data_IF_917529821313
#
_entry.id   IF_917529821313
#
_cell.length_a   1.000
_cell.length_b   1.000
_cell.length_c   1.000
_cell.angle_alpha   90.00
_cell.angle_beta   90.00
_cell.angle_gamma   90.00
#
_symmetry.space_group_name_H-M   'P 1'
#
loop_
_entity.id
_entity.type
_entity.pdbx_description
1 polymer ?
#
# COMPACT_ATOMS: atom_id res chain seq x y z
N UNK A 1 -49.78 24.72 19.36
CA UNK A 1 -48.54 25.16 18.08
C UNK A 1 -47.25 24.66 18.72
N UNK A 2 -46.80 24.69 20.30
CA UNK A 2 -45.82 24.51 21.00
C UNK A 2 -44.98 22.77 20.98
N UNK A 3 -46.35 22.22 20.94
CA UNK A 3 -46.22 20.79 21.53
C UNK A 3 -45.87 19.88 19.82
N UNK A 4 -46.41 20.39 18.70
CA UNK A 4 -45.82 19.75 17.48
C UNK A 4 -44.66 20.15 16.81
N UNK A 5 -44.17 20.88 17.20
CA UNK A 5 -42.41 21.69 16.80
C UNK A 5 -42.02 20.35 17.86
N UNK A 6 -42.09 20.29 18.79
CA UNK A 6 -41.08 19.38 19.50
C UNK A 6 -41.22 17.71 18.94
N UNK A 7 -42.01 17.61 18.66
CA UNK A 7 -42.40 16.07 17.84
C UNK A 7 -41.55 15.86 16.58
N UNK A 8 -41.92 16.76 15.90
CA UNK A 8 -40.65 17.16 14.28
C UNK A 8 -39.29 17.03 14.46
N UNK A 9 -38.55 18.04 15.78
CA UNK A 9 -37.43 17.42 16.04
C UNK A 9 -36.77 16.39 16.57
N UNK A 10 -37.83 15.80 17.08
CA UNK A 10 -37.50 14.28 17.46
C UNK A 10 -37.83 13.58 16.59
N UNK A 11 -38.42 13.61 15.89
CA UNK A 11 -38.38 12.52 14.30
C UNK A 11 -37.03 13.00 13.64
N UNK A 12 -37.20 14.17 13.53
CA UNK A 12 -35.51 14.51 12.80
C UNK A 12 -34.08 13.66 13.06
N UNK A 13 -34.48 14.21 14.76
CA UNK A 13 -32.92 13.29 15.79
C UNK A 13 -32.68 12.11 15.59
N UNK A 14 -33.91 11.37 15.45
CA UNK A 14 -34.07 9.95 15.13
C UNK A 14 -33.81 9.08 13.87
N UNK A 15 -34.43 10.18 13.40
CA UNK A 15 -33.60 9.73 11.67
C UNK A 15 -32.64 9.82 11.42
N UNK A 16 -31.89 11.54 11.78
CA UNK A 16 -30.19 11.73 11.74
C UNK A 16 -29.41 10.68 12.44
N UNK A 17 -29.65 10.21 13.55
CA UNK A 17 -28.88 8.93 15.00
C UNK A 17 -29.10 7.88 13.79
N UNK A 18 -30.31 7.46 13.07
CA UNK A 18 -30.97 6.08 12.32
C UNK A 18 -29.43 5.97 10.77
N UNK A 19 -29.23 7.38 10.41
CA UNK A 19 -28.26 7.44 9.34
C UNK A 19 -26.79 7.40 9.80
N UNK A 20 -26.77 7.66 10.78
CA UNK A 20 -25.75 8.11 11.31
C UNK A 20 -24.70 6.31 12.24
N UNK A 21 -25.85 5.42 12.15
CA UNK A 21 -25.61 3.92 12.70
C UNK A 21 -24.93 3.22 11.48
N UNK A 22 -25.19 3.79 10.09
CA UNK A 22 -24.46 2.39 8.78
C UNK A 22 -23.70 2.64 8.42
N UNK A 23 -22.75 3.32 9.44
CA UNK A 23 -21.30 2.90 9.00
C UNK A 23 -20.18 2.03 9.39
N UNK A 24 -20.86 1.04 8.34
CA UNK A 24 -19.92 0.01 8.21
C UNK A 24 -18.40 0.01 8.41
N UNK A 25 -17.49 -0.18 9.28
CA UNK A 25 -16.16 0.05 9.13
C UNK A 25 -15.90 -0.96 8.00
N UNK A 26 -14.98 -0.77 7.12
CA UNK A 26 -15.03 -1.86 6.04
C UNK A 26 -12.98 -1.68 6.22
N UNK A 27 -12.71 -3.07 6.22
CA UNK A 27 -10.98 -3.19 6.64
C UNK A 27 -10.32 -2.78 4.75
N UNK A 28 -9.69 -1.79 4.95
CA UNK A 28 -9.02 -1.27 3.99
C UNK A 28 -7.14 -1.38 4.14
N UNK A 29 -6.76 -2.16 2.79
CA UNK A 29 -4.90 -2.56 3.13
C UNK A 29 -4.10 -1.73 3.24
N UNK A 30 -3.49 -1.40 3.44
CA UNK A 30 -2.23 -0.41 3.29
C UNK A 30 -2.22 0.05 1.89
N UNK A 31 -1.92 1.48 1.66
CA UNK A 31 -1.50 2.07 1.00
C UNK A 31 -0.03 2.50 0.57
N UNK A 32 1.24 2.44 0.29
CA UNK A 32 1.98 3.39 0.08
C UNK A 32 1.92 4.45 -1.18
N UNK A 33 2.99 5.28 -0.52
CA UNK A 33 3.15 6.49 -1.62
C UNK A 33 3.89 6.44 -2.82
N UNK A 34 5.07 5.33 -2.41
CA UNK A 34 6.17 4.58 -2.97
C UNK A 34 5.84 3.85 -3.49
N UNK A 35 4.68 3.37 -4.37
CA UNK A 35 4.00 2.55 -4.67
C UNK A 35 4.80 1.38 -5.33
N UNK A 36 5.71 2.38 -5.98
CA UNK A 36 6.60 1.44 -7.78
C UNK A 36 8.27 1.22 -6.75
N UNK A 37 8.00 1.46 -5.42
CA UNK A 37 9.10 0.69 -4.37
C UNK A 37 8.49 -0.37 -3.81
N UNK A 38 7.39 -1.10 -3.62
CA UNK A 38 7.19 -2.05 -3.40
C UNK A 38 6.37 -3.05 -4.43
N UNK A 39 7.15 -3.60 -5.35
CA UNK A 39 6.90 -4.41 -6.48
C UNK A 39 5.69 -5.67 -5.89
N UNK A 40 6.39 -6.30 -5.24
CA UNK A 40 5.59 -7.13 -4.89
C UNK A 40 4.15 -7.04 -4.19
N UNK A 41 4.69 -6.27 -3.15
CA UNK A 41 2.79 -5.75 -2.57
C UNK A 41 2.48 -4.90 -4.11
N UNK A 42 2.35 -5.04 -4.68
CA UNK A 42 1.54 -4.37 -5.76
C UNK A 42 1.15 -5.27 -6.88
N UNK A 43 2.03 -6.18 -7.24
CA UNK A 43 2.09 -7.14 -8.38
C UNK A 43 2.84 -8.15 -8.04
N UNK A 44 2.61 -9.20 -7.63
CA UNK A 44 3.28 -10.79 -7.70
C UNK A 44 4.02 -11.27 -8.84
N UNK A 45 3.92 -10.70 -9.80
CA UNK A 45 4.18 -10.66 -11.44
C UNK A 45 5.33 -9.89 -11.58
N UNK A 46 5.93 -9.05 -10.68
CA UNK A 46 7.35 -8.81 -10.29
C UNK A 46 8.21 -9.40 -9.74
N UNK A 47 7.99 -10.24 -9.29
CA UNK A 47 9.09 -10.87 -8.55
C UNK A 47 10.09 -12.05 -9.23
N UNK A 48 11.29 -11.25 -8.91
CA UNK A 48 12.45 -11.77 -10.07
C UNK A 48 12.64 -11.30 -11.70
N UNK A 49 11.60 -10.08 -11.53
CA UNK A 49 11.50 -9.25 -12.76
C UNK A 49 12.58 -8.49 -13.67
N UNK A 50 13.57 -7.89 -11.97
CA UNK A 50 15.04 -7.29 -12.54
C UNK A 50 16.07 -7.95 -13.15
N UNK A 51 15.54 -9.00 -12.85
CA UNK A 51 16.79 -10.34 -13.36
C UNK A 51 18.26 -10.51 -12.27
N UNK A 52 18.36 -9.91 -11.45
CA UNK A 52 18.86 -9.26 -9.78
C UNK A 52 18.37 -9.75 -9.19
N UNK A 53 19.14 -10.13 -8.38
CA UNK A 53 18.47 -10.62 -6.27
C UNK A 53 18.10 -8.84 -5.84
N UNK A 54 17.12 -9.01 -5.63
CA UNK A 54 16.97 -6.94 -5.05
C UNK A 54 16.25 -7.32 -3.78
N UNK A 55 16.68 -6.54 -2.56
CA UNK A 55 16.36 -6.06 -1.17
C UNK A 55 15.84 -5.20 -1.28
N UNK A 56 14.53 -4.91 -0.15
CA UNK A 56 14.34 -3.58 -0.29
C UNK A 56 13.38 -3.49 1.50
N UNK A 57 13.78 -2.63 1.85
CA UNK A 57 13.31 -2.13 3.00
C UNK A 57 12.45 -0.85 3.14
N UNK A 58 10.98 -0.96 3.62
CA UNK A 58 10.28 0.52 3.27
C UNK A 58 9.61 0.88 4.94
N UNK A 59 9.46 1.86 5.36
CA UNK A 59 9.02 2.59 6.34
C UNK A 59 8.20 3.64 5.90
N UNK A 60 6.91 3.43 6.53
CA UNK A 60 5.81 4.52 6.55
C UNK A 60 5.52 4.79 7.72
N UNK A 61 5.36 5.99 8.15
CA UNK A 61 4.64 6.84 9.44
C UNK A 61 3.59 7.65 8.81
N UNK A 62 2.45 7.23 8.59
CA UNK A 62 1.07 7.69 8.67
C UNK A 62 -0.07 8.21 9.72
N UNK A 63 0.14 10.17 9.07
CA UNK A 63 -0.69 11.14 9.86
C UNK A 63 0.24 11.39 11.62
N UNK A 64 1.41 11.62 11.67
CA UNK A 64 2.23 11.24 12.33
C UNK A 64 2.13 12.59 13.81
N UNK A 65 1.09 13.52 13.05
CA UNK A 65 0.81 14.08 14.41
C UNK A 65 -0.40 13.72 15.08
N UNK A 66 -0.94 12.75 15.20
CA UNK A 66 -2.02 11.87 16.00
C UNK A 66 -0.96 11.14 16.79
N UNK A 67 -1.46 10.72 18.16
CA UNK A 67 -0.75 10.27 18.83
C UNK A 67 -0.49 8.89 18.91
N UNK A 68 -1.75 8.83 17.98
CA UNK A 68 -1.78 7.15 17.58
C UNK A 68 -1.33 6.89 15.82
N UNK A 69 -0.52 7.39 15.67
CA UNK A 69 0.12 6.81 14.49
C UNK A 69 -0.12 5.64 13.79
N UNK A 70 0.03 5.53 12.20
CA UNK A 70 -0.26 4.64 11.64
C UNK A 70 1.64 4.25 11.16
N UNK A 71 2.40 2.75 11.53
CA UNK A 71 3.22 2.53 11.40
C UNK A 71 3.39 1.18 10.55
N UNK A 72 3.88 1.47 9.08
CA UNK A 72 3.91 0.33 8.50
C UNK A 72 5.35 0.28 7.72
N UNK A 73 5.79 -1.58 8.14
CA UNK A 73 7.25 -1.56 7.35
C UNK A 73 7.21 -2.59 7.09
N UNK A 74 7.64 -2.77 5.69
CA UNK A 74 7.56 -4.36 4.80
C UNK A 74 9.07 -3.94 4.54
N UNK A 75 9.56 -5.18 4.20
CA UNK A 75 10.68 -6.41 3.84
C UNK A 75 10.38 -6.94 2.85
N UNK A 76 11.15 -6.81 1.30
CA UNK A 76 10.97 -7.48 0.53
C UNK A 76 12.22 -8.13 0.06
N UNK A 77 12.36 -9.17 -0.32
CA UNK A 77 13.45 -10.21 -1.41
C UNK A 77 12.66 -10.87 -2.69
N UNK A 78 13.51 -10.17 -3.85
CA UNK A 78 13.07 -11.12 -4.66
C UNK A 78 14.47 -11.08 -5.94
N UNK A 79 14.71 -12.69 -6.47
CA UNK A 79 15.40 -12.90 -7.11
C UNK A 79 14.83 -13.91 -8.34
N UNK A 80 15.93 -13.31 -9.62
CA UNK A 80 15.56 -15.01 -11.24
C UNK A 80 15.78 -15.87 -10.31
N UNK A 81 15.20 -16.78 -11.06
CA UNK A 81 15.27 -18.17 -11.15
C UNK A 81 15.20 -18.77 -12.23
N UNK A 82 16.39 -18.86 -12.99
CA UNK A 82 16.53 -19.09 -14.08
C UNK A 82 15.68 -20.71 -14.84
N UNK A 83 16.27 -21.68 -13.84
CA UNK A 83 15.62 -23.51 -14.28
C UNK A 83 14.07 -23.12 -13.72
N UNK A 84 13.36 -22.39 -13.15
CA UNK A 84 12.21 -22.07 -13.21
C UNK A 84 11.38 -21.39 -14.25
N UNK A 85 12.37 -20.51 -15.11
CA UNK A 85 11.17 -19.59 -16.07
C UNK A 85 10.99 -18.84 -15.68
N UNK A 86 11.15 -18.14 -14.36
CA UNK A 86 10.34 -17.23 -13.51
C UNK A 86 11.68 -16.06 -12.98
N UNK A 87 10.96 -16.14 -11.52
CA UNK A 87 11.59 -15.66 -10.32
C UNK A 87 10.68 -15.66 -9.21
N UNK A 88 11.11 -15.94 -7.91
CA UNK A 88 11.23 -16.02 -6.31
C UNK A 88 10.71 -14.52 -5.81
N UNK A 89 9.66 -14.14 -5.09
CA UNK A 89 9.78 -13.42 -4.37
C UNK A 89 9.13 -13.61 -2.78
N UNK A 90 9.82 -13.15 -2.08
CA UNK A 90 9.39 -12.99 -0.69
C UNK A 90 9.05 -11.73 0.17
N UNK A 91 7.95 -11.64 0.73
CA UNK A 91 7.63 -10.06 1.76
C UNK A 91 7.40 -10.29 3.14
N UNK A 92 7.59 -9.74 4.20
CA UNK A 92 6.97 -9.51 5.25
C UNK A 92 6.68 -8.13 5.22
N UNK A 93 5.67 -7.80 5.68
CA UNK A 93 4.63 -6.82 6.33
C UNK A 93 3.63 -6.40 7.37
N UNK A 94 4.40 -5.86 8.26
CA UNK A 94 3.65 -5.31 9.46
C UNK A 94 3.37 -4.16 9.62
N UNK A 95 1.59 -3.58 10.22
CA UNK A 95 1.06 -2.30 10.04
C UNK A 95 0.49 -2.28 11.02
N UNK A 96 1.48 -1.43 11.91
CA UNK A 96 0.96 -0.96 13.51
C UNK A 96 -0.29 -0.19 13.26
N UNK A 97 -1.37 0.06 14.49
CA UNK A 97 -2.69 1.11 14.05
C UNK A 97 -2.61 1.33 15.09
N UNK A 98 -2.96 2.60 15.68
CA UNK A 98 -3.48 3.02 17.11
C UNK A 98 -2.80 2.66 17.91
N UNK A 99 -1.35 3.02 17.76
CA UNK A 99 -0.41 2.78 19.16
C UNK A 99 0.42 0.78 19.25
N UNK A 100 -0.33 0.53 18.03
CA UNK A 100 -0.09 -1.48 18.13
C UNK A 100 -1.43 -1.38 18.83
N UNK A 101 -2.67 -0.98 18.90
CA UNK A 101 -4.00 -1.41 19.56
C UNK A 101 -4.13 -2.74 18.23
N UNK A 102 -4.20 -2.46 16.71
CA UNK A 102 -4.55 -2.97 15.88
C UNK A 102 -3.36 -3.66 15.44
N UNK A 103 -2.78 -4.83 15.03
CA UNK A 103 -1.61 -4.72 14.18
C UNK A 103 -1.73 -6.04 13.80
N UNK A 104 -1.54 -5.90 12.03
CA UNK A 104 -1.42 -6.70 10.96
C UNK A 104 -0.21 -7.23 10.64
N UNK A 105 0.28 -8.36 10.60
CA UNK A 105 1.12 -8.78 10.04
C UNK A 105 1.15 -9.88 8.86
N UNK A 106 1.66 -9.72 7.70
CA UNK A 106 1.58 -10.78 6.37
C UNK A 106 3.04 -11.39 6.02
N UNK A 107 3.32 -12.38 6.12
CA UNK A 107 4.49 -13.31 5.16
C UNK A 107 3.63 -13.69 4.07
N UNK A 108 4.24 -13.81 2.76
CA UNK A 108 4.24 -13.72 1.06
C UNK A 108 5.04 -14.58 0.79
N UNK A 109 4.60 -15.75 0.05
CA UNK A 109 5.75 -15.79 -0.97
C UNK A 109 5.17 -16.06 -2.01
N UNK A 110 5.39 -14.92 -3.37
CA UNK A 110 5.53 -15.20 -4.59
C UNK A 110 6.17 -15.89 -5.71
N UNK A 111 5.89 -16.53 -6.83
CA UNK A 111 6.36 -16.97 -7.80
C UNK A 111 5.81 -16.07 -9.61
N UNK A 112 6.93 -15.79 -10.35
CA UNK A 112 5.96 -15.52 -11.56
C UNK A 112 6.82 -16.26 -12.56
N UNK A 113 6.43 -16.62 -13.73
CA UNK A 113 6.48 -16.78 -14.88
C UNK A 113 7.03 -16.04 -15.58
N UNK A 114 8.01 -15.98 -16.71
CA UNK A 114 8.86 -14.97 -16.83
C UNK A 114 8.38 -15.80 -19.04
N UNK A 115 7.76 -14.88 -19.97
CA UNK A 115 7.33 -15.32 -21.08
C UNK A 115 8.14 -14.40 -22.37
N UNK A 116 8.85 -14.49 -23.00
CA UNK A 116 8.48 -13.55 -23.94
C UNK A 116 8.45 -13.81 -25.26
N UNK A 117 7.31 -12.88 -25.21
CA UNK A 117 6.19 -12.67 -26.26
C UNK A 117 6.56 -12.27 -28.06
N UNK A 118 7.80 -11.53 -27.56
CA UNK A 118 8.60 -10.59 -28.51
C UNK A 118 10.33 -10.34 -28.55
N UNK A 119 11.16 -10.13 -29.44
CA UNK A 119 12.27 -9.47 -29.36
C UNK A 119 11.75 -8.36 -28.32
N UNK A 120 11.11 -7.27 -28.35
CA UNK A 120 10.90 -6.35 -27.33
C UNK A 120 9.91 -6.54 -25.75
N UNK A 121 9.16 -7.18 -25.85
CA UNK A 121 7.96 -7.49 -25.23
C UNK A 121 8.28 -8.76 -24.54
N UNK A 122 7.85 -8.58 -23.10
CA UNK A 122 7.77 -9.63 -22.00
C UNK A 122 6.83 -9.82 -21.23
N UNK A 123 6.13 -11.21 -20.89
CA UNK A 123 5.17 -11.11 -20.19
C UNK A 123 4.96 -11.78 -19.27
N UNK A 124 5.18 -11.43 -17.91
CA UNK A 124 4.87 -12.51 -16.47
C UNK A 124 3.44 -12.76 -15.98
N UNK A 125 3.62 -13.58 -15.87
CA UNK A 125 2.44 -14.21 -14.82
C UNK A 125 2.96 -14.60 -13.48
N UNK A 126 2.18 -13.88 -12.17
CA UNK A 126 2.49 -13.76 -11.38
C UNK A 126 1.05 -14.73 -10.17
N UNK A 127 1.86 -15.51 -9.26
CA UNK A 127 0.68 -16.06 -8.32
C UNK A 127 1.50 -15.61 -6.69
N UNK A 128 1.02 -15.41 -6.08
CA UNK A 128 1.43 -15.34 -4.63
C UNK A 128 0.43 -15.83 -3.28
N UNK A 129 0.93 -16.50 -2.34
CA UNK A 129 0.48 -16.97 -1.36
C UNK A 129 1.53 -16.15 0.08
N UNK A 130 0.26 -16.66 1.03
CA UNK A 130 0.75 -15.68 2.23
C UNK A 130 -0.11 -16.24 3.69
N UNK A 131 -0.11 -16.08 4.55
CA UNK A 131 -0.13 -15.74 5.84
C UNK A 131 -0.47 -14.34 6.47
N UNK A 132 -1.82 -14.22 7.16
CA UNK A 132 -1.84 -13.29 7.90
C UNK A 132 -2.07 -13.50 9.14
N UNK A 133 -1.58 -12.77 9.72
CA UNK A 133 -1.95 -12.95 11.60
C UNK A 133 -2.08 -11.33 12.13
N UNK A 134 -3.29 -11.32 12.67
CA UNK A 134 -4.15 -9.64 12.87
C UNK A 134 -3.98 -10.43 14.62
N UNK A 135 -3.91 -9.12 15.22
CA UNK A 135 -4.14 -9.08 16.55
C UNK A 135 -4.46 -7.64 17.14
N UNK A 136 -5.62 -7.49 17.96
CA UNK A 136 -6.20 -6.45 18.66
C UNK A 136 -6.14 -6.66 20.27
N UNK A 137 -5.49 -5.17 20.54
CA UNK A 137 -5.13 -5.68 22.21
C UNK A 137 -6.82 -4.46 22.74
N UNK A 138 -7.45 -5.96 22.90
CA UNK A 138 -8.51 -5.51 23.86
C UNK A 138 -8.60 -4.46 25.13
N UNK A 139 -7.36 -5.04 25.82
CA UNK A 139 -7.13 -4.26 27.47
C UNK A 139 -6.67 -2.78 27.28
N UNK A 140 -6.44 -2.29 25.57
CA UNK A 140 -5.73 -0.82 25.81
C UNK A 140 -7.42 0.03 25.27
N UNK A 141 -8.80 -0.98 24.69
CA UNK A 141 -9.71 -0.48 24.36
C UNK A 141 -10.73 0.51 25.51
N UNK A 142 -10.99 1.67 25.47
CA UNK A 142 -11.59 3.09 26.47
C UNK A 142 -13.49 2.50 25.82
N UNK A 143 -14.13 2.37 26.73
CA UNK A 143 -15.75 2.16 25.79
C UNK A 143 -16.21 3.10 27.04
N UNK A 144 -17.76 3.78 26.68
CA UNK A 144 -18.18 5.02 27.30
C UNK A 144 -18.35 3.99 28.68
N UNK A 145 -18.80 3.17 28.52
CA UNK A 145 -19.53 2.20 30.19
C UNK A 145 -18.11 2.63 31.33
N UNK A 146 -16.85 2.02 30.76
CA UNK A 146 -15.46 2.82 31.46
C UNK A 146 -15.44 4.51 31.99
N UNK A 147 -15.76 4.90 31.15
CA UNK A 147 -15.32 6.60 31.21
C UNK A 147 -16.44 6.78 31.97
N UNK A 148 -17.57 6.43 32.25
CA UNK A 148 -19.11 6.85 33.18
C UNK A 148 -18.88 6.63 34.71
N UNK A 149 -17.94 6.00 35.07
CA UNK A 149 -17.59 5.69 36.84
C UNK A 149 -16.29 5.77 37.02
N UNK A 150 -16.37 7.38 37.81
CA UNK A 150 -14.56 7.77 38.08
C UNK A 150 -14.45 7.53 39.23
N UNK A 151 -13.98 5.97 39.46
CA UNK A 151 -13.82 5.11 40.59
C UNK A 151 -12.80 4.26 39.55
N UNK A 152 -11.43 4.17 39.71
CA UNK A 152 -10.38 3.48 39.08
C UNK A 152 -10.61 1.12 39.27
N UNK A 153 -12.16 1.21 39.29
CA UNK A 153 -12.09 -0.42 38.98
C UNK A 153 -12.23 -0.47 37.37
N UNK A 154 -11.14 -1.13 37.03
CA UNK A 154 -11.32 -2.20 35.59
C UNK A 154 -12.89 -3.08 35.79
N UNK A 155 -14.07 -2.47 35.54
CA UNK A 155 -14.75 -2.94 35.08
C UNK A 155 -14.76 -3.44 33.59
N UNK A 156 -15.11 -4.99 33.68
CA UNK A 156 -14.75 -4.84 32.47
C UNK A 156 -16.11 -4.80 31.45
N UNK A 157 -15.91 -3.65 30.39
CA UNK A 157 -17.14 -3.71 29.62
C UNK A 157 -17.84 -4.98 29.37
N UNK A 158 -19.25 -4.83 29.00
CA UNK A 158 -20.04 -5.96 28.61
C UNK A 158 -19.77 -5.94 26.95
N UNK A 159 -18.90 -5.18 26.23
CA UNK A 159 -18.48 -5.53 25.37
C UNK A 159 -17.55 -6.38 24.52
N UNK A 160 -16.40 -6.34 25.45
CA UNK A 160 -15.34 -7.14 25.73
C UNK A 160 -15.71 -8.92 25.84
N UNK A 161 -17.20 -9.09 26.21
CA UNK A 161 -17.21 -10.34 25.98
C UNK A 161 -17.34 -10.83 24.43
N UNK A 162 -17.92 -10.11 23.55
CA UNK A 162 -18.27 -10.15 22.08
C UNK A 162 -16.61 -10.18 21.57
N UNK A 163 -15.65 -9.82 22.25
CA UNK A 163 -14.15 -9.98 21.51
C UNK A 163 -13.45 -10.79 22.07
N UNK A 164 -13.88 -12.20 21.48
CA UNK A 164 -13.76 -13.85 22.34
C UNK A 164 -11.98 -14.04 21.24
N UNK A 165 -11.65 -13.60 19.89
CA UNK A 165 -10.56 -14.00 19.48
C UNK A 165 -9.31 -12.71 18.98
N UNK A 166 -8.68 -12.30 20.17
CA UNK A 166 -8.04 -10.87 20.07
C UNK A 166 -6.98 -11.03 19.00
N UNK A 167 -6.53 -12.12 18.69
CA UNK A 167 -5.70 -13.09 17.61
C UNK A 167 -5.98 -13.99 16.66
N UNK A 168 -5.97 -13.61 15.24
CA UNK A 168 -6.11 -14.94 14.27
C UNK A 168 -5.42 -14.77 13.17
N UNK A 169 -5.05 -15.83 12.44
CA UNK A 169 -4.38 -16.25 11.38
C UNK A 169 -5.60 -16.72 10.17
N UNK A 170 -4.98 -16.38 8.74
CA UNK A 170 -5.68 -16.67 7.73
C UNK A 170 -5.15 -16.69 6.47
N UNK A 171 -4.69 -17.98 6.10
CA UNK A 171 -4.15 -17.99 4.36
C UNK A 171 -5.11 -16.94 3.51
N UNK A 172 -4.09 -16.23 2.72
CA UNK A 172 -4.58 -15.47 1.65
C UNK A 172 -3.55 -15.51 0.31
N UNK A 173 -4.00 -15.61 -0.86
CA UNK A 173 -4.02 -16.00 -2.41
C UNK A 173 -4.03 -14.66 -3.32
N UNK A 174 -3.19 -14.22 -3.90
CA UNK A 174 -2.86 -12.74 -5.07
C UNK A 174 -3.04 -13.62 -6.56
N UNK A 175 -3.02 -13.14 -7.45
CA UNK A 175 -2.60 -13.37 -8.52
C UNK A 175 -2.07 -11.95 -9.88
N UNK A 176 -1.53 -11.96 -10.62
CA UNK A 176 -1.43 -10.88 -11.60
C UNK A 176 -0.54 -11.24 -12.73
N UNK A 177 -0.39 -10.02 -13.39
CA UNK A 177 -0.14 -10.52 -14.91
C UNK A 177 0.76 -8.94 -15.14
N UNK A 178 2.09 -8.85 -15.58
CA UNK A 178 2.70 -7.66 -15.92
C UNK A 178 3.21 -7.45 -17.27
N UNK A 179 3.17 -7.40 -18.33
CA UNK A 179 3.19 -6.92 -20.04
C UNK A 179 4.43 -5.59 -20.16
N UNK A 180 5.64 -5.97 -20.23
CA UNK A 180 6.64 -4.73 -20.53
C UNK A 180 7.53 -5.05 -21.33
N UNK A 181 8.60 -3.79 -21.17
CA UNK A 181 9.77 -3.21 -22.46
C UNK A 181 10.49 -2.27 -21.73
N UNK A 182 11.35 -1.94 -22.31
CA UNK A 182 12.80 -1.38 -22.11
C UNK A 182 12.16 0.28 -21.81
N UNK A 183 10.95 0.30 -22.42
CA UNK A 183 10.06 1.60 -21.48
C UNK A 183 9.12 2.13 -21.17
N UNK A 184 7.95 0.75 -21.38
CA UNK A 184 6.38 1.00 -21.07
C UNK A 184 6.26 -0.38 -20.02
N UNK A 185 5.76 -0.24 -18.93
CA UNK A 185 5.14 -1.66 -18.27
C UNK A 185 3.39 -1.57 -18.01
N UNK A 186 2.66 -2.56 -18.47
CA UNK A 186 1.30 -2.43 -17.62
C UNK A 186 1.01 -3.89 -16.96
N UNK A 187 0.13 -3.38 -15.61
CA UNK A 187 -0.15 -4.53 -15.23
C UNK A 187 -1.17 -4.60 -14.46
N UNK A 188 -2.13 -5.60 -14.28
CA UNK A 188 -2.82 -6.03 -13.15
C UNK A 188 -2.69 -7.33 -12.42
N UNK A 189 -3.47 -7.03 -11.29
CA UNK A 189 -3.26 -7.73 -10.02
C UNK A 189 -4.72 -7.99 -9.55
N UNK A 190 -5.05 -8.97 -8.86
CA UNK A 190 -6.17 -9.14 -7.67
C UNK A 190 -5.71 -9.78 -6.48
N UNK A 191 -5.74 -8.97 -5.04
CA UNK A 191 -5.28 -9.43 -4.19
C UNK A 191 -6.50 -9.96 -3.25
N UNK A 192 -6.59 -10.84 -2.22
CA UNK A 192 -7.74 -11.78 -1.69
C UNK A 192 -8.44 -12.47 -2.25
N UNK A 193 -7.75 -13.14 -2.86
CA UNK A 193 -8.96 -14.20 -3.52
C UNK A 193 -9.86 -14.79 -3.09
N UNK A 194 -9.42 -15.43 -2.04
CA UNK A 194 -10.03 -16.02 -0.71
C UNK A 194 -10.94 -15.29 -0.49
N UNK A 195 -11.00 -14.01 -0.57
CA UNK A 195 -11.75 -13.54 0.62
C UNK A 195 -11.83 -13.90 2.02
N UNK A 196 -10.91 -13.93 2.60
CA UNK A 196 -10.58 -14.47 4.39
C UNK A 196 -11.70 -14.13 5.38
N UNK A 197 -12.40 -14.44 6.03
CA UNK A 197 -12.69 -13.67 7.34
C UNK A 197 -12.44 -12.91 8.30
N UNK A 198 -12.57 -12.17 8.39
CA UNK A 198 -11.76 -11.18 9.66
C UNK A 198 -12.46 -11.51 10.87
N UNK A 199 -11.80 -12.36 11.89
CA UNK A 199 -12.84 -12.71 13.27
C UNK A 199 -11.72 -12.60 14.61
N UNK A 200 -12.76 -10.73 14.75
CA UNK A 200 -12.31 -10.48 15.99
C UNK A 200 -13.39 -10.68 17.08
N UNK A 201 -14.83 -11.18 16.43
CA UNK A 201 -16.10 -11.48 17.16
C UNK A 201 -15.65 -12.81 17.10
N UNK A 202 -16.24 -13.96 18.28
CA UNK A 202 -16.77 -15.27 17.89
C UNK A 202 -17.65 -15.42 17.14
N UNK A 203 -19.09 -14.66 17.16
CA UNK A 203 -19.90 -15.08 16.76
C UNK A 203 -19.46 -15.31 14.95
N UNK A 204 -19.65 -16.26 14.24
CA UNK A 204 -19.30 -16.36 12.89
C UNK A 204 -20.57 -15.42 12.17
N UNK A 205 -21.70 -14.99 12.40
CA UNK A 205 -22.40 -13.96 12.08
C UNK A 205 -21.96 -12.16 11.69
N UNK A 206 -21.50 -12.24 12.15
CA UNK A 206 -20.95 -10.83 12.00
C UNK A 206 -19.33 -10.88 11.64
N UNK A 207 -19.09 -11.21 11.36
CA UNK A 207 -16.85 -11.43 10.66
C UNK A 207 -17.33 -10.85 9.35
N UNK A 208 -16.33 -9.36 9.73
CA UNK A 208 -15.50 -8.70 8.04
C UNK A 208 -15.29 -9.97 7.45
N UNK A 209 -15.33 -9.67 6.34
CA UNK A 209 -14.39 -10.13 4.71
C UNK A 209 -13.53 -9.59 4.19
N UNK A 210 -12.28 -9.67 4.02
CA UNK A 210 -11.37 -8.91 3.52
C UNK A 210 -11.54 -9.01 2.23
N UNK A 211 -12.23 -8.07 1.83
CA UNK A 211 -12.65 -7.99 0.14
C UNK A 211 -11.54 -7.81 -1.03
N UNK A 212 -11.67 -8.77 -2.22
CA UNK A 212 -10.81 -8.56 -2.87
C UNK A 212 -10.45 -7.02 -3.53
N UNK A 213 -8.79 -6.85 -3.78
CA UNK A 213 -8.13 -5.62 -4.03
C UNK A 213 -7.96 -5.90 -5.38
N UNK A 214 -8.66 -5.23 -6.42
CA UNK A 214 -8.17 -4.97 -7.58
C UNK A 214 -7.10 -3.88 -7.95
N UNK A 215 -5.81 -4.35 -8.75
CA UNK A 215 -4.69 -3.10 -9.26
C UNK A 215 -4.73 -3.42 -10.57
N UNK A 216 -4.31 -2.18 -11.19
CA UNK A 216 -4.16 -1.84 -12.40
C UNK A 216 -3.11 -0.68 -12.22
N UNK A 217 -2.02 -1.00 -12.87
CA UNK A 217 -0.69 -0.07 -12.78
C UNK A 217 -0.27 -0.04 -14.40
N UNK A 218 0.41 1.31 -14.94
CA UNK A 218 1.19 1.43 -15.93
C UNK A 218 2.56 2.89 -15.57
N UNK A 219 3.42 2.77 -16.48
CA UNK A 219 4.24 3.63 -16.17
C UNK A 219 4.94 3.30 -17.22
N UNK A 220 5.62 4.38 -17.52
CA UNK A 220 6.56 4.58 -18.37
C UNK A 220 8.24 5.22 -18.36
N UNK A 221 9.28 4.83 -19.09
CA UNK A 221 10.54 5.78 -18.77
C UNK A 221 10.78 6.06 -20.54
N UNK A 222 10.88 7.57 -19.78
CA UNK A 222 11.52 8.49 -21.46
C UNK A 222 12.47 8.97 -21.46
N UNK A 223 13.46 8.75 -22.26
CA UNK A 223 14.80 9.24 -22.26
C UNK A 223 14.40 10.67 -22.93
N UNK A 224 15.01 11.88 -22.17
CA UNK A 224 14.44 13.20 -23.21
C UNK A 224 16.13 13.86 -23.04
N UNK A 225 16.72 13.60 -24.40
CA UNK A 225 18.19 14.60 -25.23
C UNK A 225 18.19 15.97 -24.65
N UNK A 226 18.92 17.08 -23.78
CA UNK A 226 18.77 17.62 -23.80
C UNK A 226 19.48 18.47 -24.93
N UNK A 227 19.23 19.45 -25.94
CA UNK A 227 19.42 19.97 -26.92
C UNK A 227 21.35 20.26 -27.00
N UNK A 228 22.41 19.52 -27.82
CA UNK A 228 23.59 20.21 -27.71
C UNK A 228 24.36 19.46 -26.97
N UNK A 229 24.18 18.49 -26.63
CA UNK A 229 24.60 17.70 -25.66
C UNK A 229 23.79 16.02 -25.06
N UNK A 230 24.41 15.43 -25.90
CA UNK A 230 24.25 13.85 -26.16
C UNK A 230 24.32 13.20 -24.59
N UNK A 231 25.34 13.54 -24.03
CA UNK A 231 25.49 12.90 -22.93
C UNK A 231 24.54 13.30 -21.32
N UNK A 232 23.82 14.61 -22.29
CA UNK A 232 22.81 15.04 -20.31
C UNK A 232 21.55 14.89 -21.03
N UNK A 233 21.50 13.15 -20.47
CA UNK A 233 19.89 12.92 -20.58
C UNK A 233 19.67 12.84 -19.15
N UNK A 234 17.94 13.26 -19.44
CA UNK A 234 17.19 13.59 -18.13
C UNK A 234 15.72 12.63 -18.42
N UNK A 235 15.95 11.74 -17.48
CA UNK A 235 14.62 10.40 -17.66
C UNK A 235 13.02 10.82 -16.67
N UNK A 236 12.29 10.97 -17.54
CA UNK A 236 10.78 11.11 -17.19
C UNK A 236 10.23 10.14 -16.93
N UNK A 237 9.57 9.48 -15.85
CA UNK A 237 8.61 8.16 -15.61
C UNK A 237 7.54 8.57 -15.29
N UNK A 238 6.28 8.63 -16.36
CA UNK A 238 5.09 8.55 -15.51
C UNK A 238 4.58 7.63 -15.06
N UNK A 239 3.71 7.51 -14.15
CA UNK A 239 2.90 6.17 -13.38
C UNK A 239 1.89 6.68 -13.30
N UNK A 240 1.22 5.77 -12.98
CA UNK A 240 -0.71 5.48 -12.75
C UNK A 240 -0.75 4.14 -12.13
N UNK A 241 -1.87 4.37 -11.07
CA UNK A 241 -1.97 3.30 -10.28
C UNK A 241 -3.43 3.72 -9.83
N UNK A 242 -3.91 2.34 -10.24
CA UNK A 242 -5.95 2.81 -9.50
C UNK A 242 -6.00 1.48 -8.75
N UNK A 243 -6.36 1.39 -7.70
CA UNK A 243 -6.64 0.22 -6.85
C UNK A 243 -8.14 0.41 -6.08
N UNK A 244 -8.98 -0.85 -6.02
CA UNK A 244 -10.31 -0.69 -5.73
C UNK A 244 -10.32 -2.03 -5.09
N UNK A 245 -10.71 -1.56 -3.54
CA UNK A 245 -11.75 -2.06 -2.58
C UNK A 245 -12.30 -2.09 -2.16
N UNK A 246 -13.99 -3.24 -2.06
CA UNK A 246 -15.24 -2.45 -2.22
C UNK A 246 -15.71 -0.69 -2.41
N UNK A 247 -15.82 -0.73 -1.60
CA UNK A 247 -16.26 1.09 -1.11
C UNK A 247 -14.93 1.66 -1.65
N UNK A 248 -13.76 1.25 -1.13
CA UNK A 248 -12.59 2.14 -1.24
C UNK A 248 -12.02 2.55 -2.75
N UNK A 249 -10.95 3.24 -3.37
CA UNK A 249 -11.06 3.34 -4.51
C UNK A 249 -9.83 4.26 -4.14
N UNK A 250 -8.79 4.18 -5.34
CA UNK A 250 -7.53 5.38 -5.07
C UNK A 250 -7.22 5.13 -6.37
N UNK A 251 -6.74 6.72 -6.90
CA UNK A 251 -5.98 6.53 -8.17
C UNK A 251 -4.40 7.33 -7.42
N UNK A 252 -3.53 6.88 -7.99
CA UNK A 252 -2.21 7.40 -7.93
C UNK A 252 -1.42 7.83 -9.18
N UNK A 253 -1.36 9.30 -9.48
CA UNK A 253 -0.78 9.40 -10.53
C UNK A 253 0.75 10.46 -10.93
N UNK A 254 1.35 10.51 -11.46
CA UNK A 254 2.58 11.24 -11.27
C UNK A 254 4.03 11.32 -12.50
N UNK A 255 5.05 11.86 -12.06
CA UNK A 255 5.56 11.99 -12.67
C UNK A 255 7.06 12.04 -11.90
N UNK A 256 8.33 11.19 -12.07
CA UNK A 256 9.54 11.27 -11.53
C UNK A 256 10.21 11.81 -12.50
N UNK A 257 11.12 12.39 -12.54
CA UNK A 257 12.34 13.10 -13.37
C UNK A 257 13.40 12.44 -12.65
N UNK A 258 14.55 11.91 -13.37
CA UNK A 258 15.57 11.05 -13.13
C UNK A 258 17.03 12.01 -13.65
N UNK A 259 17.86 12.43 -12.94
CA UNK A 259 18.97 13.12 -13.69
C UNK A 259 20.33 11.98 -13.21
N UNK A 260 21.16 11.55 -13.61
CA UNK A 260 22.12 10.62 -12.90
C UNK A 260 21.38 9.93 -11.87
N UNK A 261 21.97 10.47 -10.92
CA UNK A 261 21.90 9.49 -9.57
C UNK A 261 20.90 10.05 -8.65
N UNK A 262 20.50 11.26 -8.90
CA UNK A 262 19.09 12.42 -7.98
C UNK A 262 17.89 11.61 -8.92
N UNK A 263 16.82 11.48 -8.24
CA UNK A 263 15.18 11.36 -8.98
C UNK A 263 14.36 12.23 -7.55
N UNK A 264 13.48 13.10 -8.81
CA UNK A 264 12.40 14.19 -8.06
C UNK A 264 11.35 13.69 -8.30
N UNK A 265 10.39 13.28 -7.90
CA UNK A 265 8.38 13.32 -8.20
C UNK A 265 7.81 14.09 -7.37
N UNK A 266 6.73 13.67 -8.23
CA UNK A 266 5.38 14.66 -7.51
C UNK A 266 4.25 13.83 -8.26
N UNK A 267 3.66 13.72 -7.44
CA UNK A 267 2.52 12.58 -7.31
C UNK A 267 0.71 13.42 -6.86
N UNK A 268 -0.25 12.67 -7.38
CA UNK A 268 -1.15 12.90 -6.79
C UNK A 268 -2.34 11.92 -6.37
N UNK A 269 -2.61 11.96 -5.08
CA UNK A 269 -3.98 10.85 -4.89
C UNK A 269 -4.88 11.51 -4.37
N UNK A 270 -6.05 10.40 -5.14
CA UNK A 270 -7.26 10.56 -5.19
C UNK A 270 -8.37 9.60 -5.30
N UNK A 271 -9.70 9.30 -4.80
CA UNK A 271 -10.52 8.60 -4.99
C UNK A 271 -10.80 8.74 -6.47
N UNK A 272 -11.41 7.64 -6.86
CA UNK A 272 -12.01 7.56 -8.45
C UNK A 272 -13.71 8.77 -8.48
N UNK A 273 -14.16 9.45 -7.61
CA UNK A 273 -15.09 9.94 -7.45
C UNK A 273 -13.97 11.68 -7.70
N UNK A 274 -13.05 11.63 -7.97
CA UNK A 274 -12.40 13.14 -7.94
C UNK A 274 -12.15 14.00 -6.82
N UNK A 275 -11.65 12.88 -5.81
CA UNK A 275 -11.94 13.63 -4.30
C UNK A 275 -10.35 13.46 -3.79
N UNK A 276 -9.44 14.57 -3.89
CA UNK A 276 -8.01 14.76 -3.54
C UNK A 276 -7.91 14.10 -2.01
N UNK A 277 -6.91 13.24 -1.92
CA UNK A 277 -7.13 12.74 -0.57
C UNK A 277 -5.24 13.63 -0.46
N UNK A 278 -4.24 13.60 -1.20
CA UNK A 278 -3.11 13.77 -0.83
C UNK A 278 -1.94 14.02 -2.22
N UNK A 279 -1.25 15.33 -2.08
CA UNK A 279 -0.38 15.56 -3.08
C UNK A 279 0.62 14.93 -2.21
N UNK A 280 1.88 14.27 -2.86
CA UNK A 280 3.11 13.52 -2.39
C UNK A 280 4.52 13.95 -3.37
N UNK A 281 5.36 14.35 -2.27
CA UNK A 281 6.57 15.60 -2.60
C UNK A 281 7.21 13.81 -2.90
N UNK A 282 8.68 13.70 -3.23
CA UNK A 282 9.58 13.22 -3.61
C UNK A 282 11.06 12.87 -4.06
N UNK A 283 11.78 12.70 -2.93
CA UNK A 283 13.36 12.94 -3.85
C UNK A 283 13.99 11.43 -3.70
N UNK A 284 14.95 11.52 -4.32
CA UNK A 284 15.91 9.80 -4.61
C UNK A 284 17.20 10.31 -4.90
N UNK A 285 17.83 9.27 -4.33
CA UNK A 285 19.34 8.77 -5.08
C UNK A 285 19.44 7.39 -5.19
N UNK A 286 20.06 7.27 -6.19
CA UNK A 286 20.37 6.05 -6.49
C UNK A 286 22.13 5.70 -7.17
N UNK A 287 22.53 4.75 -6.48
CA UNK A 287 24.19 5.22 -7.23
C UNK A 287 24.72 3.39 -6.83
N UNK A 288 25.08 3.17 -8.12
CA UNK A 288 25.40 1.46 -8.32
C UNK A 288 24.35 0.46 -8.41
N UNK A 289 24.53 -0.10 -6.87
CA UNK A 289 23.67 -1.18 -6.01
C UNK A 289 22.54 -0.62 -5.42
N UNK A 290 22.52 0.50 -5.60
CA UNK A 290 21.54 1.00 -3.92
C UNK A 290 20.77 2.22 -4.16
N UNK A 291 19.30 2.24 -3.63
CA UNK A 291 18.65 3.82 -3.66
C UNK A 291 17.86 3.66 -2.59
N UNK A 292 18.05 5.22 -2.10
CA UNK A 292 17.66 5.66 -1.36
C UNK A 292 16.44 6.22 -1.86
N UNK A 293 15.12 6.64 -1.12
CA UNK A 293 13.99 7.61 -1.99
C UNK A 293 13.17 7.91 -0.26
N UNK A 294 13.03 9.53 -0.12
CA UNK A 294 11.98 9.71 0.79
C UNK A 294 11.08 10.04 0.35
N UNK A 295 9.61 9.90 0.55
CA UNK A 295 8.50 10.92 -0.18
C UNK A 295 7.74 11.38 1.48
N UNK A 296 6.79 12.73 1.32
CA UNK A 296 6.04 13.20 1.87
C UNK A 296 4.66 13.46 1.58
N UNK A 297 3.63 13.58 1.93
CA UNK A 297 2.22 13.45 1.73
C UNK A 297 1.83 14.47 2.40
N UNK A 298 1.78 15.36 1.71
CA UNK A 298 0.64 16.54 2.29
C UNK A 298 -0.85 16.20 1.99
N UNK A 299 -1.05 16.09 3.43
CA UNK A 299 -3.04 15.85 2.65
C UNK A 299 -3.30 17.22 2.57
N UNK A 300 -4.13 16.80 2.06
CA UNK A 300 -5.24 18.07 1.14
C UNK A 300 -6.75 17.97 1.32
N UNK A 301 -7.08 16.62 2.10
CA UNK A 301 -8.55 15.76 2.23
C UNK A 301 -8.58 16.74 3.75
N UNK A 302 -9.93 16.50 3.93
CA UNK A 302 -10.27 16.69 5.38
C UNK A 302 -9.68 16.85 6.48
N UNK A 303 -8.90 16.41 6.56
CA UNK A 303 -7.92 15.98 7.67
C UNK A 303 -6.56 17.05 7.22
N UNK A 304 -6.82 17.92 6.61
CA UNK A 304 -5.80 19.42 6.35
C UNK A 304 -5.50 19.76 7.57
N UNK A 305 -4.24 20.54 7.73
CA UNK A 305 -3.08 20.76 9.13
C UNK A 305 -3.57 19.86 10.69
N UNK A 306 -4.39 19.33 10.48
CA UNK A 306 -4.62 18.08 11.80
C UNK A 306 -3.59 17.51 12.04
N UNK A 307 -3.64 16.11 10.35
CA UNK A 307 -2.52 15.15 10.38
C UNK A 307 -1.51 14.80 10.56
N UNK A 308 -0.84 16.40 10.30
CA UNK A 308 0.66 16.17 9.71
C UNK A 308 1.32 15.67 8.69
N UNK A 309 0.23 15.05 7.63
CA UNK A 309 0.88 14.68 6.61
C UNK A 309 1.45 12.99 6.99
N UNK A 310 2.06 12.39 5.82
CA UNK A 310 2.68 10.94 5.92
C UNK A 310 4.42 10.78 5.52
N UNK A 311 5.11 10.72 6.10
CA UNK A 311 6.02 10.15 5.67
C UNK A 311 6.57 8.90 5.21
N UNK A 312 7.56 8.56 4.24
CA UNK A 312 7.72 7.06 3.70
C UNK A 312 9.37 7.01 3.57
N UNK A 313 9.93 5.94 4.22
CA UNK A 313 11.13 6.05 3.01
C UNK A 313 11.18 4.98 2.95
N UNK A 314 11.76 4.19 1.68
CA UNK A 314 12.67 2.94 1.26
C UNK A 314 13.99 3.14 1.04
N UNK A 315 14.53 2.17 1.24
CA UNK A 315 16.17 1.36 0.80
C UNK A 315 15.83 0.05 -0.17
N UNK A 316 16.41 0.07 -1.40
CA UNK A 316 16.16 -0.64 -1.91
C UNK A 316 18.22 -0.90 -2.62
N UNK A 317 18.51 -2.36 -2.27
CA UNK A 317 19.75 -2.97 -2.52
C UNK A 317 20.11 -4.03 -4.37
N UNK A 318 20.64 -4.02 -4.84
CA UNK A 318 20.46 -5.21 -5.70
C UNK A 318 22.14 -5.84 -5.31
N UNK A 319 22.03 -6.97 -4.88
CA UNK A 319 23.03 -7.90 -4.74
C UNK A 319 24.39 -7.67 -6.01
N UNK A 320 23.90 -7.48 -7.51
CA UNK A 320 25.22 -6.96 -8.57
C UNK A 320 24.85 -5.65 -9.01
N UNK A 321 25.97 -5.11 -9.62
CA UNK A 321 25.73 -4.25 -10.32
C UNK A 321 24.95 -4.85 -11.80
N UNK A 322 23.72 -3.81 -12.10
CA UNK A 322 22.43 -4.14 -13.41
C UNK A 322 22.93 -2.94 -14.31
N UNK A 323 23.88 -3.48 -15.08
CA UNK A 323 23.82 -2.38 -16.64
C UNK A 323 22.59 -2.65 -17.66
N UNK A 324 21.44 -3.21 -17.40
CA UNK A 324 20.65 -3.67 -17.84
C UNK A 324 19.22 -3.19 -17.40
N UNK A 325 19.27 -2.38 -16.74
CA UNK A 325 17.68 -2.73 -15.60
C UNK A 325 16.32 -2.29 -17.00
N UNK A 326 15.84 -3.02 -16.96
CA UNK A 326 14.43 -2.89 -18.09
C UNK A 326 13.70 -2.71 -17.11
N UNK A 327 13.55 -2.37 -15.92
CA UNK A 327 12.31 -2.39 -15.31
C UNK A 327 12.60 -0.28 -14.51
N UNK A 328 11.24 0.25 -14.81
CA UNK A 328 11.51 1.51 -14.54
C UNK A 328 11.89 2.57 -13.09
N UNK A 329 11.71 0.69 -11.93
CA UNK A 329 11.51 1.18 -10.89
C UNK A 329 13.42 0.93 -10.32
N UNK A 330 14.39 1.03 -11.04
CA UNK A 330 15.83 0.49 -10.38
C UNK A 330 16.78 1.15 -11.66
N UNK A 331 16.69 2.71 -11.26
CA UNK A 331 17.58 3.15 -11.99
C UNK A 331 19.14 3.14 -11.66
N UNK A 332 19.76 1.92 -12.23
CA UNK A 332 21.36 1.99 -11.98
C UNK A 332 21.80 3.06 -12.82
N UNK A 333 22.22 4.30 -11.52
CA UNK A 333 22.82 5.17 -12.09
C UNK A 333 23.92 5.12 -13.51
N UNK A 334 23.97 5.31 -14.22
CA UNK A 334 24.73 4.91 -15.47
C UNK A 334 25.74 5.80 -15.18
N UNK A 335 26.81 5.60 -14.63
CA UNK A 335 28.27 6.37 -14.65
C UNK A 335 28.98 5.86 -15.84
N UNK A 336 28.25 6.16 -17.01
CA UNK A 336 28.76 6.26 -18.09
C UNK A 336 29.42 7.60 -18.83
N UNK A 337 30.83 7.78 -18.42
CA UNK A 337 31.61 8.91 -18.39
C UNK A 337 31.78 8.83 -20.04
#
# INVERSE_FOLDING_TARGET
>A
MKARKNWISKIVSLLLFFVLTFFTGWAQDVSFSQFYASPLYLNPAFAGSVEIPRFTVQYRNQWHAFTNAFNTYNLAFDFPVEKLGGGLGLFVLNDAQGNKMLNSMQVNLAYSVHVRLSEKFRLNGGVQGGLFYNSLKVGELVFPDNMAEGSGSHAVSGELQYLTEPDYFFPDFSAGVLIYNERFFYGAAVHHLAEPQQKFSGNNENSAKLNRKYTLHFGARLPVFLHGHRRKQIELSPHLVVQKQSVFSQVNYGLMVTRNSISAGLWFRQNIGIQYDAVILQVGFAKNRWQLTYSYDVTVSGLWGDSGGSSEITFAFLLKENKNAHLPFFNSGDDSF
#
